data_IF_746857631051
#
_entry.id   IF_746857631051
#
_cell.length_a   1.000
_cell.length_b   1.000
_cell.length_c   1.000
_cell.angle_alpha   90.00
_cell.angle_beta   90.00
_cell.angle_gamma   90.00
#
_symmetry.space_group_name_H-M   'P 1'
#
loop_
_entity.id
_entity.type
_entity.pdbx_description
1 polymer ?
#
# COMPACT_ATOMS: atom_id res chain seq x y z
N UNK A 1 -8.73 -13.88 -42.44
CA UNK A 1 -9.24 -15.14 -42.67
C UNK A 1 -10.13 -15.20 -44.05
N UNK A 2 -10.97 -14.30 -44.39
CA UNK A 2 -11.74 -14.68 -45.59
C UNK A 2 -11.68 -13.99 -46.40
N UNK A 3 -10.36 -13.67 -46.47
CA UNK A 3 -9.95 -12.93 -47.91
C UNK A 3 -9.47 -13.88 -48.88
N UNK A 4 -10.07 -13.15 -50.64
CA UNK A 4 -9.81 -14.00 -51.60
C UNK A 4 -8.92 -13.69 -52.69
N UNK A 5 -8.83 -13.72 -53.86
CA UNK A 5 -8.25 -13.38 -54.58
C UNK A 5 -8.74 -11.88 -55.01
N UNK A 6 -7.76 -11.21 -55.55
CA UNK A 6 -7.71 -10.14 -55.61
C UNK A 6 -8.78 -9.17 -56.78
N UNK A 7 -10.19 -9.70 -57.15
CA UNK A 7 -11.09 -9.94 -57.82
C UNK A 7 -12.50 -10.27 -56.91
N UNK A 8 -12.49 -10.96 -56.29
CA UNK A 8 -13.48 -11.81 -55.61
C UNK A 8 -13.81 -11.23 -54.48
N UNK A 9 -14.57 -11.34 -53.82
CA UNK A 9 -15.47 -11.10 -52.69
C UNK A 9 -15.38 -11.91 -51.73
N UNK A 10 -15.36 -11.93 -50.58
CA UNK A 10 -14.86 -12.26 -49.13
C UNK A 10 -16.04 -13.65 -48.93
N UNK A 11 -15.06 -14.85 -48.50
CA UNK A 11 -15.39 -15.84 -48.59
C UNK A 11 -15.05 -16.59 -47.07
N UNK A 12 -16.08 -16.82 -46.30
CA UNK A 12 -15.79 -17.40 -45.15
C UNK A 12 -14.70 -18.23 -45.24
N UNK A 13 -13.59 -18.56 -43.93
CA UNK A 13 -13.05 -19.37 -43.74
C UNK A 13 -11.91 -20.16 -44.94
N UNK A 14 -11.86 -18.97 -46.07
CA UNK A 14 -11.11 -19.15 -46.71
C UNK A 14 -9.42 -19.36 -46.58
N UNK A 15 -9.01 -18.50 -46.04
CA UNK A 15 -7.36 -18.61 -45.36
C UNK A 15 -7.27 -18.68 -44.37
N UNK A 16 -7.57 -20.05 -43.39
CA UNK A 16 -7.04 -19.69 -41.78
C UNK A 16 -5.51 -19.42 -41.72
N UNK A 17 -4.63 -19.66 -42.36
CA UNK A 17 -2.89 -20.17 -42.38
C UNK A 17 -2.45 -18.56 -42.45
N UNK A 18 -3.64 -17.74 -42.19
CA UNK A 18 -3.30 -16.02 -42.42
C UNK A 18 -3.22 -15.77 -41.12
N UNK A 19 -4.44 -16.37 -40.25
CA UNK A 19 -3.98 -16.06 -38.78
C UNK A 19 -3.28 -16.50 -37.66
N UNK A 20 -2.08 -17.20 -38.20
CA UNK A 20 -1.20 -18.10 -37.59
C UNK A 20 0.13 -16.76 -37.76
N UNK A 21 -0.42 -16.03 -38.85
CA UNK A 21 0.96 -15.09 -39.37
C UNK A 21 0.75 -13.59 -37.85
N UNK A 22 -0.49 -13.34 -38.02
CA UNK A 22 -0.73 -12.15 -37.08
C UNK A 22 -0.97 -12.44 -35.56
N UNK A 23 -1.15 -13.79 -35.35
CA UNK A 23 -0.47 -14.25 -33.69
C UNK A 23 0.84 -14.47 -33.92
N UNK A 24 1.42 -15.06 -34.78
CA UNK A 24 2.87 -14.75 -35.02
C UNK A 24 3.27 -12.93 -34.78
N UNK A 25 2.82 -11.93 -35.45
CA UNK A 25 2.74 -10.96 -35.54
C UNK A 25 2.42 -9.80 -34.04
N UNK A 26 1.64 -10.21 -33.36
CA UNK A 26 1.39 -9.89 -32.34
C UNK A 26 1.81 -10.18 -31.03
N UNK A 27 2.65 -11.42 -31.37
CA UNK A 27 3.41 -11.77 -30.22
C UNK A 27 5.01 -11.11 -30.20
N UNK A 28 5.46 -11.75 -31.57
CA UNK A 28 7.01 -11.13 -31.76
C UNK A 28 7.31 -9.75 -31.98
N UNK A 29 6.31 -8.88 -32.47
CA UNK A 29 6.41 -7.77 -32.95
C UNK A 29 6.17 -6.79 -31.47
N UNK A 30 5.04 -6.92 -31.09
CA UNK A 30 5.41 -6.40 -29.24
C UNK A 30 6.60 -6.31 -28.43
N UNK A 31 6.51 -7.70 -28.65
CA UNK A 31 7.98 -8.37 -27.72
C UNK A 31 9.60 -7.90 -27.53
N UNK A 32 9.51 -7.86 -28.93
CA UNK A 32 10.69 -7.09 -29.67
C UNK A 32 10.77 -5.26 -29.52
N UNK A 33 9.73 -5.04 -29.49
CA UNK A 33 9.37 -3.24 -29.88
C UNK A 33 9.96 -3.01 -27.82
N UNK A 34 8.68 -3.83 -27.26
CA UNK A 34 9.10 -3.14 -25.27
C UNK A 34 10.41 -3.57 -24.93
N UNK A 35 11.50 -4.90 -25.53
CA UNK A 35 12.47 -4.77 -25.20
C UNK A 35 13.72 -3.73 -25.18
N UNK A 36 13.65 -3.36 -26.79
CA UNK A 36 14.16 -2.13 -27.15
C UNK A 36 13.63 -1.22 -26.62
N UNK A 37 12.64 -0.74 -26.32
CA UNK A 37 12.58 0.70 -25.01
C UNK A 37 12.48 0.23 -24.28
N UNK A 38 12.65 -0.67 -22.94
CA UNK A 38 13.06 -1.08 -21.91
C UNK A 38 14.77 -0.97 -21.81
N UNK A 39 15.55 -1.53 -22.49
CA UNK A 39 16.45 -1.26 -22.68
C UNK A 39 17.28 0.01 -22.87
N UNK A 40 16.96 0.91 -23.70
CA UNK A 40 17.11 2.24 -24.27
C UNK A 40 17.06 3.35 -23.14
N UNK A 41 15.43 2.95 -22.58
CA UNK A 41 15.29 3.72 -21.45
C UNK A 41 16.46 3.30 -19.94
N UNK A 42 16.80 2.00 -19.91
CA UNK A 42 17.75 1.84 -18.67
C UNK A 42 19.11 2.63 -18.89
N UNK A 43 19.22 2.64 -19.94
CA UNK A 43 20.27 3.35 -20.66
C UNK A 43 20.20 4.03 -20.46
N UNK A 44 19.59 4.97 -20.89
CA UNK A 44 19.37 6.82 -21.02
C UNK A 44 19.16 7.11 -19.47
N UNK A 45 18.45 6.33 -18.33
CA UNK A 45 18.66 6.95 -16.60
C UNK A 45 20.20 6.14 -16.28
N UNK A 46 20.59 5.51 -16.79
CA UNK A 46 21.64 4.87 -16.18
C UNK A 46 22.42 5.75 -16.57
N UNK A 47 23.01 6.53 -17.86
CA UNK A 47 24.13 7.64 -18.26
C UNK A 47 23.50 8.92 -17.74
N UNK A 48 22.00 9.40 -17.56
CA UNK A 48 21.46 10.38 -16.77
C UNK A 48 22.54 10.57 -15.24
N UNK A 49 22.20 9.17 -14.56
CA UNK A 49 22.62 9.25 -13.10
C UNK A 49 24.01 8.84 -13.02
N UNK A 50 24.78 8.62 -14.10
CA UNK A 50 26.59 8.49 -13.97
C UNK A 50 26.95 10.31 -14.06
N UNK A 51 26.12 10.63 -15.38
CA UNK A 51 26.47 12.24 -15.55
C UNK A 51 26.55 13.18 -14.64
N UNK A 52 25.81 12.79 -13.51
CA UNK A 52 25.33 14.10 -12.28
C UNK A 52 26.48 13.77 -11.15
N UNK A 53 27.67 12.37 -11.30
CA UNK A 53 28.33 12.37 -10.61
C UNK A 53 29.78 12.50 -11.43
N UNK A 54 29.67 12.25 -12.10
CA UNK A 54 31.40 12.77 -13.32
C UNK A 54 31.83 14.43 -12.37
N UNK A 55 30.65 15.55 -12.54
CA UNK A 55 31.09 16.77 -11.82
C UNK A 55 31.63 16.78 -10.25
N UNK A 56 31.77 15.52 -9.62
CA UNK A 56 32.09 15.42 -8.34
C UNK A 56 33.11 14.78 -8.02
N UNK A 57 33.92 14.10 -8.86
CA UNK A 57 34.99 13.03 -8.83
C UNK A 57 35.13 12.38 -8.06
N UNK A 58 33.97 11.84 -7.16
CA UNK A 58 32.88 11.12 -6.15
C UNK A 58 32.52 9.59 -6.81
N UNK A 59 32.82 8.93 -6.04
CA UNK A 59 32.06 7.36 -6.17
C UNK A 59 30.64 7.25 -5.56
N UNK A 60 29.68 6.39 -6.61
CA UNK A 60 28.08 6.78 -5.59
C UNK A 60 27.90 5.72 -4.31
N UNK A 61 29.15 5.27 -3.96
CA UNK A 61 28.94 4.32 -2.77
C UNK A 61 29.67 5.57 -1.42
N UNK A 62 30.76 6.32 -2.02
CA UNK A 62 30.90 7.53 -1.14
C UNK A 62 30.14 8.78 -0.75
N UNK A 63 29.44 9.12 -1.89
CA UNK A 63 28.38 10.33 -1.86
C UNK A 63 27.51 9.57 -1.28
N UNK A 64 26.99 8.73 -1.08
CA UNK A 64 25.90 8.05 -0.15
C UNK A 64 26.12 8.01 1.23
N UNK A 65 27.62 7.69 1.39
CA UNK A 65 28.05 7.07 3.10
C UNK A 65 28.02 8.60 3.56
N UNK A 66 28.73 10.14 2.80
CA UNK A 66 28.79 11.03 2.95
C UNK A 66 27.47 11.98 3.64
N UNK A 67 26.40 11.47 2.62
CA UNK A 67 25.75 12.00 2.87
C UNK A 67 24.55 11.58 4.00
N UNK A 68 24.97 10.55 4.27
CA UNK A 68 24.30 9.71 5.47
C UNK A 68 24.68 10.28 6.55
N UNK A 69 26.24 10.83 6.83
CA UNK A 69 27.31 11.16 7.91
C UNK A 69 26.47 12.34 8.23
N UNK A 70 26.21 13.21 7.22
CA UNK A 70 25.99 14.93 7.50
C UNK A 70 24.62 14.78 7.81
N UNK A 71 23.43 13.96 6.96
CA UNK A 71 22.16 14.11 6.88
C UNK A 71 21.58 13.35 8.19
N UNK A 72 22.47 12.29 9.22
CA UNK A 72 22.03 11.37 10.50
C UNK A 72 21.34 12.62 11.51
N UNK A 73 20.31 12.40 11.90
CA UNK A 73 19.95 12.80 13.02
C UNK A 73 19.75 11.51 14.10
N UNK A 74 19.67 11.92 15.72
CA UNK A 74 19.38 10.95 16.44
C UNK A 74 17.76 10.41 16.78
N UNK A 75 18.06 8.90 16.56
CA UNK A 75 16.48 8.55 16.82
C UNK A 75 15.85 9.30 18.22
N UNK A 76 14.81 9.82 18.17
CA UNK A 76 14.20 10.04 19.53
C UNK A 76 13.47 8.73 20.08
N UNK A 77 13.94 8.00 20.62
CA UNK A 77 13.16 6.83 21.62
C UNK A 77 12.50 7.59 23.04
N UNK A 78 10.86 7.75 22.87
CA UNK A 78 11.01 8.09 24.74
C UNK A 78 11.18 6.96 25.40
N UNK A 79 11.47 7.22 26.73
CA UNK A 79 12.10 6.42 27.78
C UNK A 79 11.21 6.94 29.16
N UNK A 80 10.43 6.82 29.86
CA UNK A 80 9.71 6.80 30.96
C UNK A 80 11.34 7.03 31.95
N UNK A 81 10.86 8.53 32.51
CA UNK A 81 12.20 8.76 33.56
C UNK A 81 12.01 7.50 34.72
N UNK A 82 10.97 7.49 35.57
CA UNK A 82 10.75 6.40 36.62
C UNK A 82 10.71 5.21 36.48
N UNK A 83 11.84 4.69 36.94
CA UNK A 83 11.65 3.06 36.47
C UNK A 83 10.89 2.39 37.76
N UNK A 84 10.28 3.20 38.50
CA UNK A 84 9.33 2.39 39.62
C UNK A 84 8.09 2.85 39.18
N UNK A 85 7.45 3.77 38.58
CA UNK A 85 6.59 3.84 38.51
C UNK A 85 5.42 2.69 36.98
N UNK A 86 3.93 2.75 37.93
CA UNK A 86 3.43 1.60 36.95
C UNK A 86 3.56 2.15 35.58
N UNK A 87 4.00 3.24 34.71
CA UNK A 87 4.14 3.69 33.53
C UNK A 87 4.93 3.20 33.33
N UNK A 88 6.26 2.92 33.84
CA UNK A 88 6.99 2.28 33.70
C UNK A 88 7.27 0.50 32.81
N UNK A 89 6.39 -0.16 33.83
CA UNK A 89 5.78 -1.15 33.70
C UNK A 89 4.97 -1.72 32.40
N UNK A 90 4.28 -0.70 32.05
CA UNK A 90 3.64 -0.92 31.03
C UNK A 90 4.02 -0.36 29.77
N UNK A 91 4.78 0.66 30.00
CA UNK A 91 6.03 0.78 28.83
C UNK A 91 7.00 -0.13 27.99
N UNK A 92 7.54 -1.05 29.33
CA UNK A 92 7.90 -2.47 29.09
C UNK A 92 7.34 -3.37 28.43
N UNK A 93 6.27 -3.58 29.07
CA UNK A 93 5.10 -4.42 28.72
C UNK A 93 4.78 -4.24 26.97
N UNK A 94 4.22 -3.13 26.34
CA UNK A 94 4.19 -2.14 25.19
C UNK A 94 4.97 -2.20 24.05
N UNK A 95 6.55 -2.29 24.84
CA UNK A 95 7.62 -1.93 24.12
C UNK A 95 8.20 -3.57 23.94
N UNK A 96 7.96 -4.56 24.85
CA UNK A 96 8.40 -5.91 24.79
C UNK A 96 7.62 -6.91 23.24
N UNK A 97 8.82 -7.11 22.23
CA UNK A 97 8.92 -8.23 21.15
C UNK A 97 7.60 -9.41 21.20
N UNK A 98 7.27 -9.94 22.48
CA UNK A 98 6.45 -10.82 22.41
C UNK A 98 4.62 -9.93 22.39
N UNK A 99 4.60 -8.99 23.11
CA UNK A 99 3.36 -8.37 23.37
C UNK A 99 2.74 -7.68 21.39
N UNK A 100 3.65 -7.70 20.88
CA UNK A 100 3.69 -7.48 19.59
C UNK A 100 3.70 -8.51 18.27
N UNK A 101 4.52 -9.47 18.74
CA UNK A 101 3.41 -10.99 18.20
C UNK A 101 2.60 -10.95 18.57
N UNK A 102 2.19 -11.21 19.75
CA UNK A 102 0.93 -11.35 20.21
C UNK A 102 -0.34 -10.31 19.42
N UNK A 103 0.17 -8.95 19.44
CA UNK A 103 -1.28 -8.49 18.40
C UNK A 103 -1.12 -9.01 17.17
N UNK A 104 0.02 -9.33 16.29
CA UNK A 104 0.05 -9.57 15.13
C UNK A 104 -0.53 -10.85 14.92
N UNK A 105 -0.56 -12.11 15.76
CA UNK A 105 -1.57 -13.15 15.80
C UNK A 105 -2.77 -13.08 15.94
N UNK A 106 -3.26 -11.85 16.93
CA UNK A 106 -4.59 -11.94 16.48
C UNK A 106 -5.03 -11.20 15.77
N UNK A 107 -4.39 -9.86 14.97
CA UNK A 107 -4.50 -9.32 13.76
C UNK A 107 -5.02 -10.48 12.79
N UNK A 108 -3.84 -11.66 12.58
CA UNK A 108 -4.05 -12.76 12.00
C UNK A 108 -5.03 -13.81 11.43
N UNK A 109 -5.60 -14.10 13.15
CA UNK A 109 -6.83 -14.74 13.66
C UNK A 109 -7.92 -13.75 13.43
N UNK A 110 -8.25 -12.61 13.60
CA UNK A 110 -9.09 -12.03 13.09
C UNK A 110 -9.92 -12.11 11.48
N UNK A 111 -8.49 -11.80 11.05
CA UNK A 111 -8.42 -11.83 9.33
C UNK A 111 -8.51 -13.44 8.68
N UNK A 112 -8.51 -14.34 9.35
CA UNK A 112 -9.02 -15.42 8.92
C UNK A 112 -10.66 -16.08 9.36
N UNK A 113 -10.85 -15.75 10.74
CA UNK A 113 -12.80 -15.46 10.92
C UNK A 113 -13.38 -14.65 10.17
N UNK A 114 -12.81 -13.65 9.91
CA UNK A 114 -13.15 -12.59 8.58
C UNK A 114 -13.43 -13.13 7.41
N UNK A 115 -12.20 -13.88 6.81
CA UNK A 115 -12.37 -14.63 5.56
C UNK A 115 -12.98 -16.09 5.29
N UNK A 116 -13.59 -16.94 6.45
CA UNK A 116 -14.57 -17.61 7.13
C UNK A 116 -15.95 -17.23 7.03
N UNK A 117 -16.06 -15.95 7.56
CA UNK A 117 -17.41 -15.89 6.98
C UNK A 117 -17.66 -15.65 6.16
N UNK A 118 -16.92 -15.39 5.07
CA UNK A 118 -17.94 -15.14 3.27
C UNK A 118 -17.87 -16.35 3.14
N UNK A 119 -17.44 -17.46 3.68
CA UNK A 119 -17.65 -18.89 3.23
C UNK A 119 -18.64 -20.11 3.61
N UNK A 120 -18.68 -19.15 5.05
CA UNK A 120 -20.42 -19.78 5.28
C UNK A 120 -21.04 -18.94 6.24
N UNK A 121 -22.32 -19.42 5.36
CA UNK A 121 -23.32 -18.17 5.87
C UNK A 121 -24.04 -18.27 7.02
N UNK A 122 -23.67 -19.82 8.10
CA UNK A 122 -25.28 -20.51 9.07
C UNK A 122 -24.12 -19.83 10.68
N UNK A 123 -22.99 -18.82 10.77
CA UNK A 123 -22.37 -18.57 11.78
C UNK A 123 -22.51 -17.18 12.46
N UNK A 124 -23.44 -16.83 11.63
CA UNK A 124 -23.34 -14.95 12.43
C UNK A 124 -23.69 -14.20 13.26
N UNK A 125 -24.30 -15.10 14.44
CA UNK A 125 -23.87 -14.42 15.95
C UNK A 125 -22.94 -14.45 16.17
N UNK A 126 -22.16 -15.85 16.31
CA UNK A 126 -20.71 -16.13 16.92
C UNK A 126 -19.75 -15.36 16.46
N UNK A 127 -19.62 -14.99 14.86
CA UNK A 127 -18.84 -14.25 14.21
C UNK A 127 -18.55 -12.63 14.56
N UNK A 128 -19.74 -12.66 14.88
CA UNK A 128 -20.01 -10.79 15.45
C UNK A 128 -19.29 -10.56 16.81
N UNK A 129 -19.92 -11.39 17.62
CA UNK A 129 -19.34 -11.16 18.99
C UNK A 129 -17.81 -11.57 19.08
N UNK A 130 -17.10 -12.29 18.49
CA UNK A 130 -15.83 -12.64 18.29
C UNK A 130 -15.06 -11.51 17.00
N UNK A 131 -15.85 -10.70 16.27
CA UNK A 131 -15.20 -10.05 15.87
C UNK A 131 -15.56 -8.30 16.59
N UNK A 132 -16.54 -7.97 17.75
CA UNK A 132 -16.29 -7.12 18.74
C UNK A 132 -15.71 -7.34 19.88
N UNK A 133 -15.36 -8.42 20.03
CA UNK A 133 -14.25 -8.99 21.16
C UNK A 133 -12.91 -8.23 20.17
N UNK A 134 -12.29 -8.80 19.11
CA UNK A 134 -10.78 -8.31 18.77
C UNK A 134 -10.90 -6.60 18.58
N UNK A 135 -11.91 -6.26 18.38
CA UNK A 135 -11.93 -4.62 18.58
C UNK A 135 -12.11 -3.98 19.80
N UNK A 136 -12.84 -5.02 20.91
CA UNK A 136 -12.63 -3.77 22.19
C UNK A 136 -10.74 -4.51 22.22
N UNK A 137 -10.25 -5.42 22.12
CA UNK A 137 -8.83 -5.85 22.45
C UNK A 137 -7.70 -5.03 21.39
N UNK A 138 -8.13 -4.35 20.45
CA UNK A 138 -7.20 -3.18 19.76
C UNK A 138 -7.67 -2.10 20.38
N UNK A 139 -8.59 -1.76 20.68
CA UNK A 139 -8.63 -0.63 21.84
C UNK A 139 -7.89 -0.66 23.01
N UNK A 140 -8.11 -2.07 23.91
CA UNK A 140 -6.92 -1.84 24.82
C UNK A 140 -5.74 -1.90 24.29
N UNK A 141 -4.89 -1.71 23.05
CA UNK A 141 -4.09 -2.19 22.76
C UNK A 141 -3.59 -0.45 22.67
N UNK A 142 -4.38 0.21 22.39
CA UNK A 142 -4.22 1.41 21.50
C UNK A 142 -4.46 2.46 22.99
N UNK A 143 -4.93 2.45 24.13
CA UNK A 143 -5.40 3.01 25.34
C UNK A 143 -3.46 2.29 25.78
N UNK A 144 -3.32 1.09 26.45
CA UNK A 144 -2.42 1.08 26.41
C UNK A 144 -0.20 1.81 25.90
N UNK A 145 -1.08 2.18 24.95
CA UNK A 145 0.14 2.43 24.19
C UNK A 145 0.03 3.95 24.62
N UNK A 146 -1.03 4.64 24.60
CA UNK A 146 -1.33 6.23 24.86
C UNK A 146 -0.37 6.30 26.29
N UNK A 147 -0.99 5.50 27.14
CA UNK A 147 -0.59 5.49 28.50
C UNK A 147 1.43 5.34 28.74
N UNK A 148 1.90 4.27 27.94
CA UNK A 148 2.98 4.12 27.70
C UNK A 148 4.19 5.10 27.18
N UNK A 149 3.35 6.04 25.99
CA UNK A 149 4.17 6.94 25.58
C UNK A 149 3.99 8.23 25.93
N UNK A 150 2.86 8.41 26.51
CA UNK A 150 2.00 9.61 26.56
C UNK A 150 1.38 10.44 25.51
N UNK A 151 0.56 11.26 25.52
CA UNK A 151 -0.63 11.66 23.81
C UNK A 151 0.56 12.24 22.71
N UNK A 152 1.06 13.16 23.57
CA UNK A 152 2.35 13.79 22.70
C UNK A 152 3.44 12.99 22.19
N UNK A 153 3.60 11.47 22.31
CA UNK A 153 4.87 11.09 21.66
C UNK A 153 4.29 10.27 21.19
N UNK A 154 2.68 9.79 21.59
CA UNK A 154 2.21 8.67 20.92
C UNK A 154 1.49 9.16 19.24
N UNK A 155 1.18 10.59 19.37
CA UNK A 155 0.70 10.93 17.87
C UNK A 155 2.07 11.73 17.17
N UNK A 156 3.31 11.56 17.48
CA UNK A 156 4.30 12.04 16.95
C UNK A 156 4.70 10.76 16.03
N UNK A 157 4.37 9.86 16.41
CA UNK A 157 4.63 8.55 15.01
C UNK A 157 3.73 8.26 14.27
N UNK A 158 4.04 8.39 12.98
CA UNK A 158 2.96 8.18 11.92
C UNK A 158 1.72 6.82 12.13
N UNK A 159 3.18 5.57 12.51
CA UNK A 159 2.15 4.39 12.86
C UNK A 159 1.19 4.47 13.53
N UNK A 160 1.33 5.13 14.60
CA UNK A 160 0.55 4.62 16.18
C UNK A 160 -0.58 5.88 16.02
N UNK A 161 -0.61 6.61 15.08
CA UNK A 161 -1.42 7.86 14.25
C UNK A 161 -2.96 6.95 13.39
N UNK A 162 -2.04 6.11 12.57
CA UNK A 162 -2.80 5.20 11.82
C UNK A 162 -3.90 4.29 12.59
N UNK A 163 -2.97 3.81 13.69
CA UNK A 163 -3.90 2.38 14.60
C UNK A 163 -4.37 3.35 15.27
N UNK A 164 -4.68 4.47 15.57
CA UNK A 164 -5.94 5.19 16.89
C UNK A 164 -6.82 5.64 15.80
N UNK A 165 -6.92 6.07 14.38
CA UNK A 165 -7.80 6.28 13.51
C UNK A 165 -8.21 4.89 13.30
N UNK A 166 -7.52 3.76 12.80
CA UNK A 166 -7.98 1.95 12.80
C UNK A 166 -9.40 1.91 14.11
N UNK A 167 -8.59 2.22 15.54
CA UNK A 167 -9.56 1.97 16.23
C UNK A 167 -10.81 2.96 16.48
N UNK A 168 -10.85 4.11 16.25
CA UNK A 168 -11.67 4.93 16.38
C UNK A 168 -12.48 4.13 14.88
N UNK A 169 -12.61 3.99 14.07
CA UNK A 169 -12.86 3.73 12.97
C UNK A 169 -14.16 2.53 12.92
N UNK A 170 -12.84 1.04 13.88
CA UNK A 170 -13.69 -0.02 14.42
C UNK A 170 -14.87 0.39 15.47
N UNK A 171 -14.67 1.36 16.31
CA UNK A 171 -15.41 1.48 17.20
C UNK A 171 -16.82 2.26 16.57
N UNK A 172 -16.77 2.85 16.09
CA UNK A 172 -17.65 3.80 15.25
C UNK A 172 -18.53 2.84 14.46
N UNK A 173 -17.79 1.45 13.88
CA UNK A 173 -18.46 0.61 13.07
C UNK A 173 -18.96 -0.48 13.79
N UNK A 174 -18.59 -0.83 14.83
CA UNK A 174 -19.66 -1.62 15.92
C UNK A 174 -20.84 -0.37 16.45
N UNK A 175 -20.63 0.48 17.11
CA UNK A 175 -22.05 1.61 17.47
C UNK A 175 -23.06 1.55 16.40
N UNK A 176 -22.41 1.88 14.88
CA UNK A 176 -23.29 2.01 13.92
C UNK A 176 -24.51 0.80 13.70
N UNK A 177 -23.48 -0.42 14.01
CA UNK A 177 -24.01 -1.76 14.05
C UNK A 177 -25.35 -2.28 14.26
N UNK A 178 -24.84 -1.56 15.99
CA UNK A 178 -25.66 -1.87 17.20
C UNK A 178 -27.28 -0.76 16.49
N UNK A 179 -26.85 0.48 16.47
CA UNK A 179 -27.60 1.80 16.46
C UNK A 179 -28.75 1.73 15.13
N UNK A 180 -28.64 1.03 14.18
CA UNK A 180 -29.19 1.05 13.01
C UNK A 180 -29.98 0.40 12.27
N UNK A 181 -31.18 0.10 11.93
CA UNK A 181 -32.02 -0.83 10.91
C UNK A 181 -31.74 -0.03 9.42
N UNK A 182 -31.85 1.43 9.03
CA UNK A 182 -31.69 2.51 8.52
C UNK A 182 -30.83 3.10 7.53
N UNK A 183 -29.41 3.41 8.72
CA UNK A 183 -28.43 4.11 7.53
C UNK A 183 -28.07 3.57 6.44
N UNK A 184 -28.41 4.03 5.69
CA UNK A 184 -27.89 3.81 3.75
C UNK A 184 -26.21 4.33 3.43
N UNK A 185 -25.82 4.86 4.48
CA UNK A 185 -24.15 5.91 4.31
C UNK A 185 -23.32 4.33 4.50
N UNK A 186 -22.90 3.84 3.43
CA UNK A 186 -22.06 2.91 3.41
C UNK A 186 -21.15 2.32 4.57
N UNK A 187 -22.09 1.09 4.98
CA UNK A 187 -21.43 -0.31 5.58
C UNK A 187 -20.04 -0.75 4.73
N UNK A 188 -20.05 -0.24 3.22
CA UNK A 188 -18.87 -0.33 3.08
C UNK A 188 -17.86 0.34 3.01
N UNK A 189 -17.81 1.08 3.77
CA UNK A 189 -16.66 2.22 4.08
C UNK A 189 -16.02 1.55 4.99
N UNK A 190 -17.21 1.54 6.66
CA UNK A 190 -16.87 1.22 7.82
C UNK A 190 -16.09 -0.35 7.44
N UNK A 191 -16.20 -0.90 6.79
CA UNK A 191 -16.12 -2.08 6.36
C UNK A 191 -14.16 -2.11 5.93
N UNK A 192 -13.70 -1.30 5.66
CA UNK A 192 -12.55 -1.11 5.52
C UNK A 192 -11.33 -1.10 6.84
N UNK A 193 -11.63 -0.13 8.07
CA UNK A 193 -11.54 -0.07 8.87
C UNK A 193 -11.19 -1.77 9.53
N UNK A 194 -11.75 -2.24 9.32
CA UNK A 194 -11.26 -3.79 9.51
C UNK A 194 -10.39 -4.30 8.78
N UNK A 195 -11.04 -4.28 7.71
CA UNK A 195 -8.93 -4.64 6.85
C UNK A 195 -8.33 -3.85 7.16
N UNK A 196 -7.73 -2.09 7.04
CA UNK A 196 -6.99 -1.49 7.82
C UNK A 196 -5.89 -2.02 8.71
N UNK A 197 -6.36 -2.94 9.34
CA UNK A 197 -5.73 -3.60 10.57
C UNK A 197 -4.53 -4.73 10.00
N UNK A 198 -4.90 -5.19 8.65
CA UNK A 198 -3.90 -5.55 7.63
C UNK A 198 -2.85 -4.87 7.70
N UNK A 199 -2.81 -3.56 7.56
CA UNK A 199 -1.75 -2.72 7.39
C UNK A 199 -0.64 -2.78 8.21
N UNK A 200 -1.22 -3.08 9.75
CA UNK A 200 -0.30 -2.98 10.83
C UNK A 200 0.88 -4.43 10.59
N UNK A 201 0.37 -5.54 9.80
CA UNK A 201 1.39 -6.42 9.44
C UNK A 201 2.63 -6.15 8.55
N UNK A 202 2.30 -4.73 7.70
CA UNK A 202 3.43 -4.23 6.69
C UNK A 202 4.53 -3.72 7.42
N UNK A 203 3.82 -3.07 8.50
CA UNK A 203 4.88 -2.50 9.57
C UNK A 203 5.85 -3.27 10.21
N UNK A 204 5.55 -4.77 10.57
CA UNK A 204 6.83 -5.50 11.35
C UNK A 204 7.89 -5.85 9.89
N UNK A 205 7.76 -6.38 9.14
CA UNK A 205 8.86 -6.84 8.23
C UNK A 205 9.71 -5.06 8.26
N UNK A 206 11.01 -5.68 8.27
CA UNK A 206 12.05 -4.73 7.97
C UNK A 206 12.49 -4.31 6.36
N UNK A 207 12.39 -5.30 5.81
CA UNK A 207 12.54 -5.53 4.34
C UNK A 207 11.13 -4.64 3.45
N UNK A 208 9.91 -4.97 4.02
CA UNK A 208 9.05 -4.76 3.45
C UNK A 208 8.61 -2.85 3.98
N UNK A 209 9.10 -3.09 5.41
CA UNK A 209 9.06 -0.89 5.83
C UNK A 209 9.96 -0.21 5.05
N UNK A 210 11.32 -0.89 4.38
CA UNK A 210 12.51 -0.10 3.32
C UNK A 210 11.80 -0.25 2.31
N UNK A 211 11.13 -1.11 1.77
CA UNK A 211 10.10 -0.81 0.06
C UNK A 211 9.54 -0.25 0.01
N UNK A 212 8.58 -0.33 1.13
CA UNK A 212 7.55 1.03 1.19
C UNK A 212 8.18 2.56 1.37
N UNK A 213 9.20 2.49 2.40
CA UNK A 213 9.27 3.85 2.30
C UNK A 213 9.79 4.39 1.07
N UNK A 214 10.98 3.64 0.91
CA UNK A 214 12.08 3.93 -0.72
C UNK A 214 10.78 4.30 -1.92
N UNK A 215 9.42 3.45 -1.99
CA UNK A 215 8.74 3.72 -2.95
C UNK A 215 7.86 4.58 -2.64
N UNK A 216 7.51 5.06 -1.33
CA UNK A 216 7.13 6.61 -1.27
C UNK A 216 7.71 7.74 -1.51
N UNK A 217 9.37 7.43 -0.84
CA UNK A 217 10.03 8.52 -1.36
C UNK A 217 10.05 8.59 -3.22
N UNK A 218 10.29 7.38 -3.79
CA UNK A 218 10.30 7.67 -5.35
C UNK A 218 8.94 8.29 -6.17
N UNK A 219 8.03 7.82 -5.67
CA UNK A 219 6.13 8.90 -5.94
C UNK A 219 6.47 9.82 -6.03
N UNK A 220 7.07 10.86 -4.47
CA UNK A 220 7.17 12.24 -4.32
C UNK A 220 8.45 13.07 -5.56
N UNK A 221 9.22 12.03 -5.62
CA UNK A 221 9.79 12.67 -7.28
C UNK A 221 9.27 12.83 -8.68
N UNK A 222 8.09 12.21 -8.64
CA UNK A 222 7.46 12.20 -9.66
C UNK A 222 5.73 13.13 -10.13
N UNK A 223 5.22 13.95 -9.43
CA UNK A 223 4.49 14.95 -9.07
C UNK A 223 4.18 15.74 -10.83
N UNK A 224 5.41 16.13 -10.98
CA UNK A 224 5.50 16.78 -12.67
C UNK A 224 5.41 16.22 -13.62
N UNK A 225 5.37 14.89 -13.78
CA UNK A 225 5.38 13.90 -14.71
C UNK A 225 4.00 13.38 -14.65
N UNK A 226 3.08 12.96 -13.25
CA UNK A 226 1.71 12.98 -13.45
C UNK A 226 1.19 13.89 -13.98
N UNK A 227 1.24 15.97 -13.77
CA UNK A 227 0.99 16.58 -14.12
C UNK A 227 0.71 17.04 -15.66
N UNK A 228 1.87 16.57 -16.17
CA UNK A 228 1.78 16.66 -17.49
C UNK A 228 0.66 15.86 -18.22
N UNK A 229 1.01 14.45 -17.60
CA UNK A 229 0.17 13.71 -18.30
C UNK A 229 -1.37 14.00 -17.92
N UNK A 230 -2.02 14.50 -16.53
CA UNK A 230 -2.92 14.56 -16.50
C UNK A 230 -3.38 16.31 -17.40
N UNK A 231 -2.11 16.90 -17.64
CA UNK A 231 -2.65 18.28 -18.43
C UNK A 231 -2.92 17.50 -20.30
N UNK A 232 -2.38 16.86 -20.53
CA UNK A 232 -2.46 16.14 -21.55
C UNK A 232 -3.66 15.42 -21.61
N UNK A 233 -3.76 14.86 -21.09
CA UNK A 233 -5.69 13.69 -20.62
C UNK A 233 -6.80 15.09 -20.84
N UNK A 234 -6.67 16.71 -20.05
CA UNK A 234 -7.43 17.43 -19.97
C UNK A 234 -7.62 18.02 -21.67
N UNK A 235 -5.89 18.06 -22.10
CA UNK A 235 -6.56 18.81 -23.22
C UNK A 235 -7.21 17.97 -24.55
N UNK A 236 -7.01 16.74 -24.40
CA UNK A 236 -7.74 15.52 -25.46
C UNK A 236 -9.27 15.38 -25.14
N UNK A 237 -9.49 15.66 -23.90
CA UNK A 237 -11.07 15.82 -23.74
C UNK A 237 -11.83 17.26 -23.32
N UNK A 238 -10.96 18.36 -23.92
CA UNK A 238 -11.02 19.56 -24.43
C UNK A 238 -11.89 19.08 -26.07
N UNK A 239 -11.11 18.51 -26.64
CA UNK A 239 -10.73 18.40 -28.30
C UNK A 239 -11.95 17.63 -28.50
N UNK A 240 -12.20 16.14 -27.98
CA UNK A 240 -12.45 15.44 -28.03
C UNK A 240 -13.84 16.27 -27.45
N UNK A 241 -14.29 16.63 -26.90
CA UNK A 241 -15.67 17.32 -26.22
C UNK A 241 -15.89 18.63 -27.68
N UNK A 242 -14.85 18.93 -28.10
CA UNK A 242 -15.71 20.39 -29.09
C UNK A 242 -15.73 19.20 -30.38
N UNK A 243 -15.22 17.98 -31.02
CA UNK A 243 -15.32 17.53 -32.13
C UNK A 243 -16.85 16.47 -31.83
N UNK A 244 -17.18 16.05 -31.02
CA UNK A 244 -18.73 15.57 -30.90
C UNK A 244 -19.89 16.56 -30.67
#
# INVERSE_FOLDING_TARGET
MDATKTSEGPSPDYRQEVALFYVVFFIVFPFFFVNIFVALIIITFQEQGENELIDLDIDKNQKRCIDFAINARPLCRYMPKDRRSMKYRIWQLVVSTPFEYYIMVMIALNTLILMMKQAYHNYCNTLIYLNSAFTVMFSIECVLKIMAFGPKNYFRDRWNIFDFITVIGSITDVLVSELQESAFLSLGFLRLFRAARLIKLLRQGYTIRILMWTFIQSVKALPYVCLLIAMLFFIYCIIGMQDS
#
